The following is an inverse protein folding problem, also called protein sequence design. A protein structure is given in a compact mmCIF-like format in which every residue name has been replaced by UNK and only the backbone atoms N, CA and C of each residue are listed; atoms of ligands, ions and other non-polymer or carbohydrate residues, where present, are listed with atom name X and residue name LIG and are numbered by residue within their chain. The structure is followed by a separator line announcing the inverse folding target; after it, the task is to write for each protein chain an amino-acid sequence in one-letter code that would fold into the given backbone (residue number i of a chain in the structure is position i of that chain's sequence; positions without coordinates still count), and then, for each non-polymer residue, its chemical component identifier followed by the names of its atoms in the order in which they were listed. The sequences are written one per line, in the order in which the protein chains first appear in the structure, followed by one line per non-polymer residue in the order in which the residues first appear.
data_IF_838941613046
#
_entry.id   IF_838941613046
#
_cell.length_a   1.000
_cell.length_b   1.000
_cell.length_c   1.000
_cell.angle_alpha   90.00
_cell.angle_beta   90.00
_cell.angle_gamma   90.00
#
_symmetry.space_group_name_H-M   'P 1'
#
loop_
_entity.id
_entity.type
_entity.pdbx_description
1 polymer ?
#
# COMPACT_ATOMS: atom_id res chain seq x y z
N UNK A 1 4.50 49.62 22.39
CA UNK A 1 4.20 49.88 20.72
C UNK A 1 5.28 49.41 19.83
N UNK A 2 6.38 49.21 20.46
CA UNK A 2 7.66 48.95 19.66
C UNK A 2 7.88 47.55 18.30
N UNK A 3 7.52 46.64 19.26
CA UNK A 3 7.53 45.48 19.00
C UNK A 3 6.60 44.69 17.43
N UNK A 4 5.33 45.12 17.17
CA UNK A 4 4.42 44.60 16.36
C UNK A 4 4.97 44.17 14.61
N UNK A 5 5.83 45.43 14.63
CA UNK A 5 6.42 45.22 13.23
C UNK A 5 7.50 43.38 13.27
N UNK A 6 8.38 43.66 14.32
CA UNK A 6 8.77 42.25 14.35
C UNK A 6 7.86 40.93 14.52
N UNK A 7 7.01 40.89 15.47
CA UNK A 7 6.21 40.20 15.74
C UNK A 7 5.34 39.68 14.27
N UNK A 8 4.57 40.67 13.65
CA UNK A 8 4.08 40.87 12.31
C UNK A 8 5.20 40.11 10.92
N UNK A 9 6.38 40.26 11.29
CA UNK A 9 7.09 39.93 10.49
C UNK A 9 7.32 38.71 10.19
N UNK A 10 7.74 38.11 11.85
CA UNK A 10 7.95 36.72 11.99
C UNK A 10 7.08 35.62 12.04
N UNK A 11 5.80 36.17 12.44
CA UNK A 11 4.49 35.31 12.08
C UNK A 11 4.22 35.45 10.47
N UNK A 12 4.45 35.78 9.72
CA UNK A 12 4.54 36.07 8.22
C UNK A 12 5.25 34.60 7.39
N UNK A 13 6.44 35.25 8.27
CA UNK A 13 7.99 34.48 8.02
C UNK A 13 7.57 32.67 8.32
N UNK A 14 7.07 32.35 9.21
CA UNK A 14 6.60 31.41 9.55
C UNK A 14 5.42 30.72 9.06
N UNK A 15 3.99 31.34 9.06
CA UNK A 15 2.99 31.03 8.32
C UNK A 15 3.49 30.66 7.08
N UNK A 16 4.67 31.21 6.21
CA UNK A 16 5.32 31.12 4.01
C UNK A 16 5.96 29.61 4.72
N UNK A 17 6.95 29.57 5.74
CA UNK A 17 7.48 28.45 5.88
C UNK A 17 6.68 27.43 6.36
N UNK A 18 5.96 27.19 7.09
CA UNK A 18 5.04 25.88 7.06
C UNK A 18 4.08 26.10 6.01
N UNK A 19 2.98 26.50 5.23
CA UNK A 19 2.95 26.52 4.06
C UNK A 19 4.03 25.58 3.03
N UNK A 20 5.10 26.40 2.88
CA UNK A 20 6.45 25.70 2.41
C UNK A 20 6.84 24.13 2.35
N UNK A 21 6.80 24.16 3.58
CA UNK A 21 7.19 22.64 3.76
C UNK A 21 7.11 21.55 2.95
N UNK A 22 5.26 21.08 2.76
CA UNK A 22 5.49 19.85 2.41
C UNK A 22 6.07 19.92 0.72
N UNK A 23 6.48 21.07 -0.22
CA UNK A 23 6.86 21.32 -1.24
C UNK A 23 8.26 21.72 -1.35
N UNK A 24 8.86 21.45 0.00
CA UNK A 24 10.64 21.92 -0.07
C UNK A 24 11.13 20.89 0.32
N UNK A 25 12.70 20.76 0.60
CA UNK A 25 14.02 19.76 0.95
C UNK A 25 13.18 18.99 1.97
N UNK A 26 12.56 20.18 3.03
CA UNK A 26 11.89 19.34 4.32
C UNK A 26 11.69 17.98 4.39
N UNK A 27 10.53 18.30 3.77
CA UNK A 27 9.72 17.06 3.78
C UNK A 27 10.52 15.72 3.60
N UNK A 28 11.35 16.01 2.52
CA UNK A 28 12.30 14.37 2.67
C UNK A 28 12.86 14.16 4.23
N UNK A 29 13.19 15.03 4.77
CA UNK A 29 13.85 14.55 6.12
C UNK A 29 12.74 13.76 7.10
N UNK A 30 11.41 13.62 6.75
CA UNK A 30 10.22 13.06 7.03
C UNK A 30 10.43 11.54 6.73
N UNK A 31 10.30 12.14 5.65
CA UNK A 31 10.46 10.48 4.07
C UNK A 31 11.13 9.79 5.10
N UNK A 32 12.48 9.98 4.81
CA UNK A 32 13.67 8.93 5.22
C UNK A 32 13.39 8.12 6.76
N UNK A 33 13.26 8.98 7.09
CA UNK A 33 12.21 7.54 8.70
C UNK A 33 11.21 6.81 8.15
N UNK A 34 10.49 7.97 7.57
CA UNK A 34 8.94 6.82 6.93
C UNK A 34 9.64 5.49 6.82
N UNK A 35 10.87 5.21 5.32
CA UNK A 35 11.33 4.17 4.70
C UNK A 35 12.13 3.49 5.95
N UNK A 36 12.72 3.62 7.13
CA UNK A 36 13.37 3.05 7.88
C UNK A 36 12.33 2.50 8.69
N UNK A 37 11.31 2.70 8.58
CA UNK A 37 9.75 2.34 9.64
C UNK A 37 9.07 1.39 8.41
N UNK A 38 9.24 1.21 6.90
CA UNK A 38 8.91 0.58 6.56
C UNK A 38 9.38 -1.31 6.46
N UNK A 39 10.92 -0.92 6.39
CA UNK A 39 11.76 -1.86 6.03
C UNK A 39 11.86 -2.83 7.80
N UNK A 40 11.78 -1.93 9.28
CA UNK A 40 11.72 -2.37 10.33
C UNK A 40 9.91 -2.91 10.51
N UNK A 41 9.00 -2.90 10.03
CA UNK A 41 7.83 -3.39 9.58
C UNK A 41 7.82 -4.69 9.11
N UNK A 42 8.96 -4.76 7.97
CA UNK A 42 9.26 -5.67 6.70
C UNK A 42 10.01 -6.96 7.76
N UNK A 43 11.19 -6.64 8.62
CA UNK A 43 11.61 -7.32 9.35
C UNK A 43 11.11 -7.98 10.59
N UNK A 44 9.84 -7.32 10.65
CA UNK A 44 9.84 -7.74 12.37
C UNK A 44 8.40 -8.80 12.02
N UNK A 45 8.12 -9.02 10.46
CA UNK A 45 6.83 -9.64 10.07
C UNK A 45 7.98 -11.05 9.41
N UNK A 46 9.15 -10.82 8.90
CA UNK A 46 9.59 -12.20 8.44
C UNK A 46 10.08 -13.13 9.60
N UNK A 47 9.54 -13.02 10.82
CA UNK A 47 9.58 -14.36 11.75
C UNK A 47 8.14 -14.65 11.91
N UNK A 48 7.37 -14.29 11.25
CA UNK A 48 5.42 -14.60 11.10
C UNK A 48 5.14 -14.83 10.54
N UNK A 49 3.82 -15.32 10.33
CA UNK A 49 3.16 -16.25 8.80
C UNK A 49 3.29 -15.24 8.00
N UNK A 50 3.76 -16.23 6.82
CA UNK A 50 4.03 -15.22 5.56
C UNK A 50 2.79 -16.38 4.14
N UNK A 51 2.60 -14.89 3.49
CA UNK A 51 1.40 -14.76 2.53
C UNK A 51 1.83 -15.79 1.44
N UNK A 52 0.92 -16.86 1.28
CA UNK A 52 1.22 -17.79 -0.33
C UNK A 52 0.79 -16.78 -1.51
N UNK A 53 1.11 -17.08 -2.14
CA UNK A 53 0.80 -16.62 -3.90
C UNK A 53 -0.42 -17.36 -4.13
N UNK A 54 -1.24 -16.93 -4.21
CA UNK A 54 -2.92 -17.29 -4.61
C UNK A 54 -2.78 -18.08 -6.30
N UNK A 55 -1.52 -17.96 -7.07
CA UNK A 55 -1.21 -18.43 -8.42
C UNK A 55 -0.37 -19.38 -8.58
N UNK A 56 0.81 -19.11 -7.91
CA UNK A 56 2.24 -20.03 -7.60
C UNK A 56 2.78 -20.89 -6.40
N UNK A 57 1.72 -20.37 -5.05
CA UNK A 57 1.65 -20.94 -3.95
C UNK A 57 2.79 -20.57 -2.88
N UNK A 58 4.20 -19.98 -3.64
CA UNK A 58 5.25 -19.44 -3.09
C UNK A 58 5.13 -18.23 -1.92
N UNK A 59 5.88 -18.24 -1.10
CA UNK A 59 5.48 -17.38 0.39
C UNK A 59 6.65 -15.94 -0.27
N UNK A 60 5.98 -15.03 0.01
CA UNK A 60 6.12 -13.72 -0.57
C UNK A 60 6.15 -12.28 0.28
N UNK A 61 5.24 -12.69 1.64
CA UNK A 61 5.54 -11.24 2.53
C UNK A 61 4.37 -11.93 3.67
N UNK A 62 5.34 -11.34 4.61
CA UNK A 62 4.40 -11.34 5.58
C UNK A 62 2.92 -11.18 5.74
N UNK A 63 2.06 -12.05 5.98
CA UNK A 63 0.80 -11.59 5.85
C UNK A 63 0.05 -10.76 6.49
N UNK A 64 0.45 -10.28 7.39
CA UNK A 64 -0.33 -8.68 8.31
C UNK A 64 -0.03 -7.94 7.03
N UNK A 65 0.83 -7.79 6.33
CA UNK A 65 1.72 -6.73 5.60
C UNK A 65 0.25 -6.56 4.56
N UNK A 66 -0.04 -7.92 3.93
CA UNK A 66 -1.18 -8.02 2.73
C UNK A 66 -2.30 -7.67 2.90
N UNK A 67 -2.37 -7.74 4.64
CA UNK A 67 -4.08 -7.36 5.25
C UNK A 67 -4.20 -6.25 5.33
N UNK A 68 -3.23 -5.29 5.63
CA UNK A 68 -2.94 -3.93 5.95
C UNK A 68 -3.04 -3.47 4.88
N UNK A 69 -2.56 -3.91 3.55
CA UNK A 69 -2.68 -3.06 2.09
C UNK A 69 -4.07 -3.44 1.84
N UNK A 70 -4.84 -4.33 1.70
CA UNK A 70 -6.17 -4.62 1.40
C UNK A 70 -7.23 -3.91 2.19
N UNK A 71 -6.85 -3.81 3.12
CA UNK A 71 -7.58 -2.68 4.65
C UNK A 71 -7.27 -1.11 3.89
N UNK A 72 -6.20 -0.67 4.09
CA UNK A 72 -5.75 0.83 3.37
C UNK A 72 -6.28 0.80 2.30
N UNK A 73 -6.35 0.25 1.00
CA UNK A 73 -7.14 -0.16 -0.32
C UNK A 73 -8.59 0.15 -0.06
N UNK A 74 -9.36 -0.91 0.81
CA UNK A 74 -10.22 -0.39 1.21
C UNK A 74 -10.80 1.07 1.53
N UNK A 75 -10.44 1.32 2.74
CA UNK A 75 -10.45 2.63 3.20
C UNK A 75 -10.22 3.58 2.39
N UNK A 76 -9.50 3.74 1.13
CA UNK A 76 -8.76 5.21 0.73
C UNK A 76 -9.84 4.91 -0.95
N UNK A 77 -10.84 3.58 -0.96
CA UNK A 77 -11.68 3.70 -2.22
C UNK A 77 -11.30 3.07 -3.16
N UNK A 78 -9.86 2.21 -3.03
CA UNK A 78 -9.50 1.78 -4.10
C UNK A 78 -10.31 0.43 -4.41
N UNK A 79 -10.40 -0.18 -5.47
CA UNK A 79 -11.36 -1.31 -5.80
C UNK A 79 -10.14 -2.19 -6.82
N UNK A 80 -9.58 -3.17 -6.37
CA UNK A 80 -8.61 -4.37 -6.74
C UNK A 80 -9.30 -5.24 -7.14
N UNK A 81 -10.87 -5.47 -7.42
CA UNK A 81 -11.51 -6.87 -7.86
C UNK A 81 -11.25 -7.56 -8.74
N UNK A 82 -10.89 -8.41 -8.91
CA UNK A 82 -10.73 -9.07 -10.48
C UNK A 82 -11.50 -10.15 -10.80
N UNK A 83 -12.16 -10.86 -9.72
CA UNK A 83 -12.96 -11.83 -9.89
C UNK A 83 -14.27 -11.77 -8.04
N UNK A 84 -15.21 -11.67 -8.60
CA UNK A 84 -16.00 -11.97 -7.48
C UNK A 84 -15.93 -12.98 -6.32
N UNK A 85 -15.45 -14.10 -7.04
CA UNK A 85 -15.07 -15.12 -5.60
C UNK A 85 -13.73 -14.11 -4.49
N UNK A 86 -14.20 -14.62 -2.93
CA UNK A 86 -13.17 -14.33 -2.54
C UNK A 86 -12.07 -14.96 -2.38
N UNK A 87 -10.71 -14.14 -1.99
CA UNK A 87 -9.61 -14.73 -1.95
C UNK A 87 -9.67 -15.54 -0.63
N UNK A 88 -9.02 -17.24 -0.90
CA UNK A 88 -8.65 -17.87 0.53
C UNK A 88 -7.91 -17.37 1.90
N UNK A 89 -8.94 -16.70 2.83
CA UNK A 89 -7.75 -15.78 3.80
C UNK A 89 -6.56 -16.70 4.12
N UNK A 90 -5.51 -16.23 3.64
CA UNK A 90 -4.37 -17.15 4.31
C UNK A 90 -3.43 -15.84 4.97
N UNK A 91 -3.82 -16.81 6.64
CA UNK A 91 -2.79 -16.14 7.50
C UNK A 91 -3.46 -14.98 8.43
N UNK A 92 -4.65 -14.90 9.11
CA UNK A 92 -4.83 -14.16 10.41
C UNK A 92 -3.48 -14.77 11.52
N UNK A 93 -2.58 -13.55 12.05
CA UNK A 93 -1.97 -14.27 12.49
C UNK A 93 -3.05 -13.97 13.93
N UNK A 94 -3.13 -15.09 14.93
CA UNK A 94 -4.16 -14.79 15.76
C UNK A 94 -4.00 -14.15 17.16
N UNK A 95 -2.88 -13.76 17.67
CA UNK A 95 -2.74 -12.85 18.35
C UNK A 95 -2.32 -11.21 18.34
N UNK A 96 -3.10 -10.64 17.38
CA UNK A 96 -3.44 -9.36 16.93
C UNK A 96 -4.97 -9.03 17.59
N UNK A 97 -5.20 -7.86 17.96
CA UNK A 97 -6.39 -7.48 18.88
C UNK A 97 -7.50 -7.44 17.34
N UNK A 98 -8.42 -7.79 17.39
CA UNK A 98 -9.74 -7.73 16.23
C UNK A 98 -9.20 -6.27 15.92
N UNK A 99 -8.94 -5.65 14.51
CA UNK A 99 -9.36 -3.90 14.34
C UNK A 99 -11.00 -4.51 14.06
N UNK A 100 -11.95 -3.57 14.86
CA UNK A 100 -13.18 -3.36 14.67
C UNK A 100 -13.48 -3.57 12.99
N UNK A 101 -14.27 -4.38 12.25
CA UNK A 101 -14.44 -3.99 11.27
C UNK A 101 -15.88 -4.83 10.82
N UNK A 102 -17.14 -4.37 9.99
CA UNK A 102 -18.01 -5.03 10.23
C UNK A 102 -17.78 -6.24 8.93
N UNK A 103 -18.59 -7.05 8.78
CA UNK A 103 -19.11 -8.11 8.05
C UNK A 103 -18.90 -7.72 6.77
N UNK A 104 -19.34 -6.66 6.32
CA UNK A 104 -19.27 -6.11 5.20
C UNK A 104 -18.03 -5.48 4.97
N UNK A 105 -17.49 -4.74 5.51
CA UNK A 105 -15.92 -4.26 4.94
C UNK A 105 -14.74 -5.95 5.39
N UNK A 106 -14.73 -6.65 5.76
CA UNK A 106 -14.19 -7.94 5.41
C UNK A 106 -14.69 -8.69 4.49
N UNK A 107 -15.98 -8.96 3.74
CA UNK A 107 -16.21 -9.17 2.47
C UNK A 107 -15.62 -8.25 1.49
N UNK A 108 -15.21 -7.19 1.64
CA UNK A 108 -14.90 -6.28 0.19
C UNK A 108 -13.74 -6.29 0.61
N UNK A 109 -12.87 -6.56 1.62
CA UNK A 109 -11.21 -6.79 2.11
C UNK A 109 -10.82 -8.26 1.59
N UNK A 110 -11.53 -8.96 1.51
CA UNK A 110 -11.25 -10.68 0.95
C UNK A 110 -11.24 -10.84 -0.93
N UNK A 111 -12.18 -9.73 -1.06
CA UNK A 111 -12.36 -9.76 -2.75
C UNK A 111 -10.92 -9.20 -3.53
N UNK A 112 -10.37 -8.38 -2.78
CA UNK A 112 -9.16 -7.77 -3.38
C UNK A 112 -8.36 -9.01 -3.34
N UNK A 113 -8.63 -9.53 -4.59
CA UNK A 113 -7.79 -11.14 -4.57
C UNK A 113 -6.45 -10.43 -5.42
N UNK A 114 -6.05 -9.52 -6.31
CA UNK A 114 -5.00 -9.07 -6.88
C UNK A 114 -3.89 -8.82 -5.73
N UNK A 115 -4.14 -8.51 -4.50
CA UNK A 115 -3.10 -8.38 -3.63
C UNK A 115 -2.50 -9.80 -3.03
N UNK A 116 -3.23 -10.73 -3.43
CA UNK A 116 -2.47 -11.99 -2.64
C UNK A 116 -1.78 -12.72 -3.81
N UNK A 117 -1.23 -11.63 -4.88
CA UNK A 117 -0.28 -12.36 -5.81
C UNK A 117 1.01 -11.80 -5.73
N UNK A 118 2.39 -12.65 -5.49
CA UNK A 118 3.66 -12.08 -5.74
C UNK A 118 3.62 -11.03 -6.42
N UNK A 119 4.47 -10.64 -6.72
CA UNK A 119 5.22 -9.55 -7.48
C UNK A 119 6.02 -10.07 -9.11
N UNK A 120 6.23 -11.26 -9.14
CA UNK A 120 6.41 -12.41 -10.18
C UNK A 120 5.40 -12.51 -10.89
N UNK A 121 4.34 -13.27 -10.35
CA UNK A 121 3.17 -13.20 -10.84
C UNK A 121 2.38 -12.41 -11.19
N UNK A 122 2.71 -11.31 -10.78
CA UNK A 122 1.55 -10.09 -11.48
C UNK A 122 1.95 -9.26 -12.35
N UNK A 123 3.61 -9.29 -12.97
CA UNK A 123 4.05 -8.91 -13.61
C UNK A 123 3.97 -9.88 -14.81
N UNK A 124 3.53 -11.45 -14.95
CA UNK A 124 3.39 -12.20 -16.28
C UNK A 124 1.87 -11.56 -16.61
N UNK A 125 1.43 -11.72 -15.42
CA UNK A 125 -0.27 -11.41 -15.64
C UNK A 125 -1.10 -10.05 -16.18
N UNK A 126 -0.15 -9.19 -16.07
CA UNK A 126 -0.35 -7.88 -16.95
C UNK A 126 0.54 -7.82 -18.41
N UNK A 127 1.47 -8.75 -18.25
CA UNK A 127 2.25 -9.25 -19.54
C UNK A 127 1.77 -9.70 -20.56
N UNK A 128 1.05 -11.08 -20.10
CA UNK A 128 -0.35 -11.73 -20.38
C UNK A 128 -1.91 -10.93 -21.10
N UNK A 129 -2.02 -9.96 -20.37
CA UNK A 129 -3.32 -9.30 -20.64
C UNK A 129 -2.65 -8.18 -21.26
N UNK A 130 -1.67 -7.62 -21.72
CA UNK A 130 -1.42 -6.86 -22.81
C UNK A 130 -1.18 -7.17 -23.71
N UNK A 131 -0.60 -8.70 -24.17
CA UNK A 131 -0.35 -8.99 -25.18
C UNK A 131 -1.67 -9.81 -26.03
N UNK A 132 -2.96 -10.08 -25.11
CA UNK A 132 -4.32 -10.26 -25.54
C UNK A 132 -5.15 -9.64 -26.03
N UNK A 133 -4.25 -8.24 -25.22
CA UNK A 133 -5.13 -6.82 -25.54
C UNK A 133 -5.08 -6.46 -27.24
N UNK A 134 -3.30 -6.78 -27.08
CA UNK A 134 -2.59 -6.29 -28.71
C UNK A 134 -3.07 -7.53 -29.87
N UNK A 135 -3.67 -8.51 -29.36
CA UNK A 135 -4.42 -9.33 -30.74
C UNK A 135 -2.68 -10.11 -31.19
N UNK A 136 -3.21 -10.97 -32.10
CA UNK A 136 -2.04 -11.97 -32.76
C UNK A 136 -0.78 -10.86 -33.50
N UNK A 137 -0.96 -10.11 -34.11
CA UNK A 137 -0.42 -8.72 -34.88
C UNK A 137 0.55 -7.94 -33.98
N UNK A 138 -0.17 -7.50 -32.88
CA UNK A 138 0.37 -6.28 -32.04
C UNK A 138 1.52 -6.51 -31.24
N UNK A 139 2.85 -7.47 -31.61
CA UNK A 139 4.00 -7.58 -31.11
C UNK A 139 4.69 -7.23 -32.72
N UNK A 140 4.13 -7.52 -33.76
CA UNK A 140 4.58 -7.38 -34.77
C UNK A 140 6.00 -6.13 -35.12
N UNK A 141 5.95 -5.00 -34.27
CA UNK A 141 6.25 -3.54 -34.03
C UNK A 141 7.41 -3.62 -32.92
N UNK A 142 7.80 -4.78 -32.27
CA UNK A 142 8.85 -4.76 -31.22
C UNK A 142 9.85 -5.47 -31.74
#
# INVERSE_FOLDING_TARGET
AYYWYISLTHETVVVLWLISLPFGKFFHLVERPATVGIELYWRTGENTTQQKCARCGEEFAPARFIQDLKRTLYEVGEDYTIRDAPSQPFGVPEDEPPVKSTAAEEQAVSKLWWQDICPSCKRIMRAQANLAALGGDGNQFL
#
